data_IF_404965714587
#
_entry.id   IF_404965714587
#
_cell.length_a   1.000
_cell.length_b   1.000
_cell.length_c   1.000
_cell.angle_alpha   90.00
_cell.angle_beta   90.00
_cell.angle_gamma   90.00
#
_symmetry.space_group_name_H-M   'P 1'
#
loop_
_entity.id
_entity.type
_entity.pdbx_description
1 polymer ?
#
# COMPACT_ATOMS: atom_id res chain seq x y z
N UNK A 1 17.27 19.86 -22.83
CA UNK A 1 16.64 18.70 -21.56
C UNK A 1 15.86 19.53 -20.91
N UNK A 2 14.56 19.30 -21.20
CA UNK A 2 13.25 20.31 -20.49
C UNK A 2 12.56 19.78 -19.76
N UNK A 3 12.96 21.08 -18.46
CA UNK A 3 12.73 20.65 -17.17
C UNK A 3 11.27 20.42 -17.37
N UNK A 4 10.32 19.41 -17.26
CA UNK A 4 9.03 19.31 -17.12
C UNK A 4 8.71 19.95 -15.43
N UNK A 5 8.62 20.96 -15.78
CA UNK A 5 8.25 21.66 -13.82
C UNK A 5 6.75 20.74 -13.77
N UNK A 6 6.67 19.73 -12.65
CA UNK A 6 5.42 19.71 -11.77
C UNK A 6 4.73 20.50 -11.60
N UNK A 7 4.31 21.68 -11.96
CA UNK A 7 3.15 22.50 -11.43
C UNK A 7 2.76 21.60 -10.22
N UNK A 8 2.95 21.78 -9.02
CA UNK A 8 2.15 21.20 -7.65
C UNK A 8 0.83 22.22 -8.46
N UNK A 9 -0.44 21.01 -8.37
CA UNK A 9 -1.43 21.22 -8.34
C UNK A 9 -1.95 21.82 -7.00
N UNK A 10 -2.02 22.83 -7.35
CA UNK A 10 -2.07 24.10 -5.90
C UNK A 10 -3.58 23.83 -5.74
N UNK A 11 -3.65 22.84 -4.96
CA UNK A 11 -5.12 22.88 -4.47
C UNK A 11 -5.86 23.84 -3.87
N UNK A 12 -6.46 24.55 -4.33
CA UNK A 12 -6.94 25.64 -4.12
C UNK A 12 -7.30 25.80 -2.72
N UNK A 13 -7.20 26.95 -1.80
CA UNK A 13 -7.63 26.85 -0.51
C UNK A 13 -9.17 26.52 -0.01
N UNK A 14 -9.67 26.30 -0.76
CA UNK A 14 -11.42 26.10 -0.49
C UNK A 14 -12.09 24.74 -1.26
N UNK A 15 -11.16 24.10 -1.73
CA UNK A 15 -11.34 22.90 -2.54
C UNK A 15 -11.84 21.88 -1.55
N UNK A 16 -11.99 22.32 -0.14
CA UNK A 16 -13.27 20.86 0.62
C UNK A 16 -13.50 21.90 1.74
N UNK A 17 -13.57 23.63 1.17
CA UNK A 17 -14.83 23.94 2.06
C UNK A 17 -16.39 23.45 2.51
N UNK A 18 -16.78 23.14 1.41
CA UNK A 18 -17.46 22.77 1.32
C UNK A 18 -18.07 20.96 2.06
N UNK A 19 -16.96 20.21 2.08
CA UNK A 19 -17.10 18.64 2.72
C UNK A 19 -17.22 18.75 4.12
N UNK A 20 -18.06 17.86 4.47
CA UNK A 20 -17.80 17.74 6.09
C UNK A 20 -16.76 16.49 6.26
N UNK A 21 -16.55 16.35 7.77
CA UNK A 21 -15.18 15.51 8.16
C UNK A 21 -15.79 14.22 7.64
N UNK A 22 -17.06 13.58 7.41
CA UNK A 22 -17.29 12.15 7.18
C UNK A 22 -16.79 12.14 5.74
N UNK A 23 -17.11 13.20 4.90
CA UNK A 23 -16.96 13.43 3.73
C UNK A 23 -15.28 13.18 3.07
N UNK A 24 -14.79 13.71 3.97
CA UNK A 24 -13.01 13.81 4.14
C UNK A 24 -12.54 12.52 4.37
N UNK A 25 -13.06 11.58 5.56
CA UNK A 25 -12.73 10.70 5.58
C UNK A 25 -12.87 9.58 5.01
N UNK A 26 -13.89 9.47 4.68
CA UNK A 26 -14.69 8.75 3.53
C UNK A 26 -13.79 8.52 2.41
N UNK A 27 -13.46 9.90 1.64
CA UNK A 27 -12.70 10.23 0.23
C UNK A 27 -10.94 9.41 0.73
N UNK A 28 -10.88 9.88 1.95
CA UNK A 28 -8.56 9.40 2.29
C UNK A 28 -8.98 7.88 2.35
N UNK A 29 -9.70 7.12 2.73
CA UNK A 29 -10.36 6.36 3.06
C UNK A 29 -10.17 5.02 1.74
N UNK A 30 -11.13 5.80 0.63
CA UNK A 30 -11.63 5.68 -0.77
C UNK A 30 -9.60 5.48 -1.00
N UNK A 31 -9.26 6.34 -1.37
CA UNK A 31 -8.05 6.79 -1.72
C UNK A 31 -7.12 6.21 -2.14
N UNK A 32 -6.46 5.45 0.14
CA UNK A 32 -6.01 4.76 0.03
C UNK A 32 -6.23 3.37 -0.37
N UNK A 33 -7.29 3.03 -0.18
CA UNK A 33 -7.82 1.79 -0.59
C UNK A 33 -7.28 1.45 -2.27
N UNK A 34 -7.28 2.72 -3.31
CA UNK A 34 -7.16 2.60 -4.05
C UNK A 34 -5.22 2.97 -4.96
N UNK A 35 -4.54 3.22 -3.70
CA UNK A 35 -3.22 3.51 -3.46
C UNK A 35 -2.81 1.97 -2.96
N UNK A 36 -2.96 1.40 -2.16
CA UNK A 36 -2.85 0.02 -1.64
C UNK A 36 -3.18 -0.84 -3.33
N UNK A 37 -4.40 -0.79 -4.13
CA UNK A 37 -4.56 -1.79 -5.18
C UNK A 37 -4.02 -1.64 -6.25
N UNK A 38 -3.66 -0.50 -6.52
CA UNK A 38 -2.35 0.18 -7.36
C UNK A 38 -0.80 -0.25 -7.13
N UNK A 39 -0.59 0.02 -5.83
CA UNK A 39 1.02 -0.17 -5.29
C UNK A 39 0.69 -2.59 -5.22
N UNK A 40 -0.27 -2.92 -4.91
CA UNK A 40 -0.40 -4.45 -5.05
C UNK A 40 -0.38 -4.69 -6.62
N UNK A 41 -0.50 -4.47 -7.72
CA UNK A 41 -0.44 -4.19 -9.06
C UNK A 41 1.19 -4.20 -9.71
N UNK A 42 1.34 -2.91 -9.30
CA UNK A 42 2.54 -3.27 -9.37
C UNK A 42 3.89 -4.24 -8.97
N UNK A 43 3.59 -4.21 -7.99
CA UNK A 43 4.55 -5.24 -7.19
C UNK A 43 3.84 -7.09 -8.03
N UNK A 44 3.14 -6.84 -8.43
CA UNK A 44 3.11 -8.35 -9.37
C UNK A 44 3.58 -8.25 -10.57
N UNK A 45 3.95 -6.92 -10.63
CA UNK A 45 4.71 -6.74 -12.74
C UNK A 45 5.78 -6.58 -11.83
N UNK A 46 6.83 -5.94 -11.07
CA UNK A 46 7.98 -5.82 -10.80
C UNK A 46 8.65 -7.76 -10.33
N UNK A 47 7.66 -8.96 -9.76
CA UNK A 47 7.61 -9.85 -9.55
C UNK A 47 8.03 -10.81 -11.05
N UNK A 48 6.59 -9.94 -11.72
CA UNK A 48 6.86 -11.09 -13.55
C UNK A 48 7.98 -10.19 -14.31
N UNK A 49 8.56 -9.00 -14.10
CA UNK A 49 9.57 -8.29 -14.43
C UNK A 49 11.06 -9.21 -14.54
N UNK A 50 10.93 -9.34 -12.64
CA UNK A 50 12.13 -10.20 -12.28
C UNK A 50 12.22 -11.83 -12.26
N UNK A 51 11.29 -12.06 -13.02
CA UNK A 51 11.48 -13.33 -13.00
C UNK A 51 11.89 -13.83 -14.28
N UNK A 52 11.36 -13.11 -15.19
CA UNK A 52 11.90 -12.63 -16.82
C UNK A 52 13.35 -12.35 -17.05
N UNK A 53 13.88 -11.90 -16.19
CA UNK A 53 15.31 -11.01 -15.81
C UNK A 53 15.42 -10.17 -17.08
N UNK A 54 14.57 -9.21 -17.39
CA UNK A 54 14.34 -8.24 -18.38
C UNK A 54 14.88 -7.06 -17.69
N UNK A 55 15.12 -6.84 -16.86
CA UNK A 55 16.27 -5.95 -15.81
C UNK A 55 17.37 -5.96 -16.50
N UNK A 56 17.74 -7.18 -17.03
CA UNK A 56 19.08 -7.44 -18.20
C UNK A 56 19.67 -6.24 -19.18
N UNK A 57 18.19 -6.40 -20.11
CA UNK A 57 18.09 -5.42 -20.78
C UNK A 57 18.81 -3.84 -20.76
N UNK A 58 18.41 -3.34 -19.72
CA UNK A 58 18.51 -2.26 -19.00
C UNK A 58 20.07 -1.91 -19.01
N UNK A 59 20.50 -3.04 -18.90
CA UNK A 59 22.35 -3.28 -18.29
C UNK A 59 22.23 -3.13 -16.61
N UNK A 60 21.09 -3.19 -15.91
CA UNK A 60 21.21 -3.73 -14.74
C UNK A 60 21.83 -5.02 -14.19
N UNK A 61 22.32 -5.35 -13.09
CA UNK A 61 23.23 -6.29 -12.66
C UNK A 61 22.71 -7.21 -11.78
N UNK A 62 21.53 -6.63 -11.02
CA UNK A 62 20.18 -7.41 -10.52
C UNK A 62 18.92 -6.63 -10.37
N UNK A 63 17.72 -7.67 -9.87
CA UNK A 63 16.34 -6.59 -9.61
C UNK A 63 16.57 -4.99 -9.11
N UNK A 64 17.33 -5.45 -7.94
CA UNK A 64 17.69 -4.62 -7.06
C UNK A 64 18.71 -2.86 -7.28
N UNK A 65 19.23 -3.73 -8.32
CA UNK A 65 20.41 -2.27 -9.14
C UNK A 65 19.10 -1.58 -10.32
N UNK A 66 18.44 -2.22 -10.93
CA UNK A 66 17.17 -2.11 -11.54
C UNK A 66 16.60 -1.00 -10.79
N UNK A 67 15.78 -1.49 -9.51
CA UNK A 67 14.51 -1.00 -8.85
C UNK A 67 15.04 0.43 -8.31
N UNK A 68 16.90 0.59 -7.63
CA UNK A 68 17.10 1.95 -7.48
C UNK A 68 17.56 2.93 -8.56
N UNK A 69 17.87 1.98 -9.59
CA UNK A 69 18.42 3.43 -11.08
C UNK A 69 17.34 3.66 -11.33
N UNK A 70 15.86 3.02 -11.88
CA UNK A 70 14.91 3.38 -12.81
C UNK A 70 13.65 3.87 -11.68
N UNK A 71 13.49 3.15 -10.60
CA UNK A 71 12.49 4.35 -9.45
C UNK A 71 13.33 5.16 -8.91
N UNK A 72 13.84 5.11 -8.96
CA UNK A 72 15.26 6.56 -8.03
C UNK A 72 15.39 6.22 -6.17
N UNK A 73 14.96 4.81 -5.78
CA UNK A 73 14.71 4.29 -4.52
C UNK A 73 16.19 4.22 -4.03
N UNK A 74 16.57 4.69 -2.73
CA UNK A 74 17.70 4.00 -1.90
C UNK A 74 17.60 2.76 -1.67
N UNK A 75 18.67 2.21 -2.51
CA UNK A 75 19.01 0.40 -2.09
C UNK A 75 18.38 0.12 -0.89
N UNK A 76 18.59 0.37 0.10
CA UNK A 76 17.82 -0.44 1.03
C UNK A 76 16.47 -0.51 0.77
N UNK A 77 15.90 0.56 0.59
CA UNK A 77 14.26 0.96 -0.04
C UNK A 77 14.27 -0.44 -0.84
N UNK A 78 14.77 -0.42 -2.29
CA UNK A 78 14.51 -1.00 -3.14
C UNK A 78 14.83 -2.81 -2.57
N UNK A 79 15.66 -2.96 -1.87
CA UNK A 79 15.20 -4.56 -1.15
C UNK A 79 14.19 -4.84 -0.75
N UNK A 80 13.89 -3.97 -0.14
CA UNK A 80 12.22 -3.93 1.05
C UNK A 80 11.26 -3.77 0.25
N UNK A 81 11.12 -3.30 -1.06
CA UNK A 81 10.17 -3.46 -2.06
C UNK A 81 10.14 -4.92 -2.65
N UNK A 82 11.65 -5.41 -3.40
CA UNK A 82 11.66 -6.57 -3.87
C UNK A 82 11.28 -7.76 -2.95
N UNK A 83 11.61 -7.51 -1.41
CA UNK A 83 11.00 -8.49 -0.32
C UNK A 83 9.57 -8.52 -0.61
N UNK A 84 9.08 -7.25 -0.24
CA UNK A 84 7.24 -7.14 -0.50
C UNK A 84 7.12 -7.78 -1.53
N UNK A 85 7.77 -7.58 -2.85
CA UNK A 85 6.70 -8.10 -4.23
C UNK A 85 7.11 -9.86 -3.73
N UNK A 86 8.28 -10.31 -2.98
CA UNK A 86 8.30 -11.91 -3.37
C UNK A 86 7.84 -12.55 -2.22
N UNK A 87 6.76 -11.79 -1.53
CA UNK A 87 5.92 -12.10 -0.29
C UNK A 87 7.29 -12.69 0.71
N UNK A 88 8.40 -12.14 0.55
CA UNK A 88 9.31 -12.47 1.60
C UNK A 88 9.68 -10.68 2.74
N UNK A 89 8.62 -10.88 3.28
CA UNK A 89 8.40 -10.14 4.41
C UNK A 89 8.96 -10.97 5.57
N UNK A 90 9.95 -10.08 6.34
CA UNK A 90 10.42 -11.00 7.99
C UNK A 90 9.40 -10.84 9.08
N UNK A 91 7.54 -10.71 8.67
CA UNK A 91 6.77 -10.86 9.80
C UNK A 91 5.67 -11.17 8.74
N UNK A 92 4.89 -12.15 9.25
CA UNK A 92 3.85 -12.81 8.49
C UNK A 92 3.36 -14.36 8.49
N UNK A 93 3.58 -14.82 9.62
CA UNK A 93 2.70 -16.14 10.12
C UNK A 93 2.63 -16.07 11.33
N UNK A 94 1.22 -15.77 11.73
CA UNK A 94 1.11 -15.58 13.58
C UNK A 94 0.26 -14.45 13.53
N UNK A 95 -0.98 -14.82 13.71
CA UNK A 95 -1.70 -13.91 14.97
C UNK A 95 -3.02 -12.89 14.53
N UNK A 96 -3.80 -13.26 13.26
CA UNK A 96 -5.02 -12.38 13.05
C UNK A 96 -6.25 -13.44 13.61
N UNK A 97 -6.32 -13.93 14.33
CA UNK A 97 -7.29 -14.86 15.27
C UNK A 97 -8.41 -13.87 15.64
N UNK A 98 -9.45 -13.41 14.05
CA UNK A 98 -10.60 -12.86 14.44
C UNK A 98 -11.56 -14.44 14.85
N UNK A 99 -11.37 -14.44 15.87
CA UNK A 99 -12.08 -15.67 16.48
C UNK A 99 -13.17 -15.26 17.49
N UNK A 100 -14.49 -14.79 16.68
CA UNK A 100 -15.54 -14.11 17.33
C UNK A 100 -16.06 -14.97 18.91
N UNK A 101 -15.79 -14.47 19.67
CA UNK A 101 -16.06 -14.48 21.23
C UNK A 101 -17.22 -13.59 21.36
N UNK A 102 -18.19 -14.01 21.20
CA UNK A 102 -19.52 -13.32 22.09
C UNK A 102 -19.57 -13.63 23.39
N UNK A 103 -19.07 -12.77 24.36
CA UNK A 103 -19.55 -13.07 25.54
C UNK A 103 -21.12 -13.53 25.62
N UNK A 104 -21.53 -14.81 26.91
CA UNK A 104 -23.05 -14.40 27.16
C UNK A 104 -23.46 -13.68 27.67
N UNK A 105 -24.33 -12.62 26.90
CA UNK A 105 -24.98 -11.80 27.37
C UNK A 105 -25.53 -11.01 28.46
N UNK A 106 -26.17 -9.82 29.52
CA UNK A 106 -26.02 -9.46 30.54
C UNK A 106 -27.44 -10.53 30.38
N UNK A 107 -27.60 -11.17 31.98
CA UNK A 107 -28.92 -12.15 32.02
C UNK A 107 -29.69 -11.51 32.60
N UNK A 108 -30.67 -11.29 32.28
CA UNK A 108 -32.25 -10.63 32.19
C UNK A 108 -32.99 -11.46 32.70
N UNK A 109 -32.65 -12.09 34.34
CA UNK A 109 -33.44 -13.13 34.61
C UNK A 109 -34.73 -11.58 35.38
N UNK A 110 -35.63 -11.46 34.85
CA UNK A 110 -37.04 -11.07 36.05
C UNK A 110 -38.35 -12.54 35.96
N UNK A 111 -38.03 -12.86 36.73
CA UNK A 111 -39.16 -14.09 37.72
C UNK A 111 -39.28 -13.75 38.96
N UNK A 112 -39.84 -12.89 39.66
CA UNK A 112 -40.82 -13.42 39.76
C UNK A 112 -40.89 -14.46 41.81
N UNK A 113 -41.62 -13.73 42.34
CA UNK A 113 -42.39 -14.29 43.93
C UNK A 113 -42.90 -13.28 44.50
#
# INVERSE_FOLDING_TARGET
MESESFEADSLDRGTFDGSSPQDLTDAIGQLHGLECAVRRRMLNLIVAYDRREDWKADGATSMVDWASTQLRLPRTQAVQLLEVAAGRHAGGDGELEHGRRLGPGPGNGRRAR
#
